data_IF_189160845735
#
_entry.id   IF_189160845735
#
_cell.length_a   1.000
_cell.length_b   1.000
_cell.length_c   1.000
_cell.angle_alpha   90.00
_cell.angle_beta   90.00
_cell.angle_gamma   90.00
#
_symmetry.space_group_name_H-M   'P 1'
#
loop_
_entity.id
_entity.type
_entity.pdbx_description
1 polymer ?
2 non-polymer ?
3 non-polymer ?
4 water ?
#
# COMPACT_ATOMS: atom_id res chain seq x y z
N UNK A 15 -19.80 16.27 24.17
CA UNK A 15 -18.31 16.12 24.16
C UNK A 15 -17.76 17.11 23.17
N UNK A 16 -16.76 17.85 23.61
CA UNK A 16 -16.28 19.02 22.91
C UNK A 16 -14.88 18.72 22.35
N UNK A 17 -14.50 19.36 21.23
CA UNK A 17 -13.19 19.11 20.64
C UNK A 17 -12.03 19.12 21.64
N UNK A 18 -12.06 20.06 22.57
CA UNK A 18 -10.98 20.21 23.56
C UNK A 18 -10.98 19.10 24.63
N UNK A 19 -12.05 18.30 24.68
CA UNK A 19 -12.15 17.17 25.60
C UNK A 19 -12.00 15.79 24.96
N UNK A 20 -11.74 15.73 23.66
CA UNK A 20 -11.60 14.47 22.92
C UNK A 20 -10.46 13.60 23.46
N UNK A 21 -9.26 14.18 23.62
CA UNK A 21 -8.09 13.45 24.11
C UNK A 21 -8.28 12.98 25.54
N UNK A 22 -8.94 13.80 26.36
CA UNK A 22 -9.30 13.41 27.70
C UNK A 22 -10.19 12.15 27.74
N UNK A 23 -11.31 12.19 27.02
CA UNK A 23 -12.29 11.09 26.95
C UNK A 23 -11.66 9.80 26.42
N UNK A 24 -11.00 9.89 25.27
CA UNK A 24 -10.34 8.74 24.67
C UNK A 24 -9.30 8.17 25.62
N UNK A 25 -8.58 9.04 26.31
CA UNK A 25 -7.49 8.67 27.20
C UNK A 25 -7.88 7.78 28.38
N UNK A 26 -9.14 7.88 28.81
CA UNK A 26 -9.68 6.98 29.83
C UNK A 26 -9.72 5.51 29.39
N UNK A 27 -9.76 5.26 28.07
CA UNK A 27 -10.02 3.92 27.53
C UNK A 27 -8.89 3.38 26.68
N UNK A 28 -8.14 4.28 26.04
CA UNK A 28 -7.07 3.84 25.16
C UNK A 28 -5.80 4.62 25.29
N UNK A 29 -4.74 4.09 24.71
CA UNK A 29 -3.48 4.78 24.56
C UNK A 29 -3.62 5.87 23.49
N UNK A 30 -3.28 7.11 23.83
CA UNK A 30 -3.52 8.24 22.92
C UNK A 30 -2.19 8.78 22.35
N UNK A 31 -1.65 8.11 21.35
CA UNK A 31 -0.34 8.51 20.84
C UNK A 31 -0.38 9.08 19.41
N UNK A 32 -1.55 9.46 18.93
CA UNK A 32 -1.70 10.04 17.59
C UNK A 32 -1.40 11.52 17.55
N UNK A 33 -1.86 12.20 16.51
CA UNK A 33 -1.57 13.63 16.34
C UNK A 33 -2.26 14.52 17.40
N UNK A 34 -1.68 15.69 17.66
CA UNK A 34 -2.22 16.66 18.64
C UNK A 34 -3.51 17.35 18.22
N UNK A 35 -3.88 17.19 16.96
CA UNK A 35 -5.07 17.88 16.45
C UNK A 35 -6.34 17.07 16.70
N UNK A 36 -7.48 17.74 16.64
CA UNK A 36 -8.76 17.06 16.54
C UNK A 36 -9.32 17.35 15.13
N UNK A 37 -9.54 16.31 14.34
CA UNK A 37 -10.01 16.46 12.97
C UNK A 37 -11.38 17.10 12.90
N UNK A 38 -11.44 18.21 12.15
CA UNK A 38 -12.70 18.82 11.78
C UNK A 38 -13.20 18.13 10.52
N UNK A 39 -14.30 17.39 10.66
CA UNK A 39 -14.78 16.50 9.60
C UNK A 39 -15.40 17.27 8.44
N UNK A 40 -15.93 18.45 8.76
CA UNK A 40 -16.70 19.27 7.84
C UNK A 40 -15.83 20.32 7.13
N UNK A 41 -14.86 20.89 7.84
CA UNK A 41 -14.11 22.04 7.32
C UNK A 41 -12.80 21.68 6.62
N UNK A 42 -12.30 20.47 6.87
CA UNK A 42 -11.19 19.88 6.11
C UNK A 42 -11.64 19.68 4.67
N UNK A 43 -10.71 19.80 3.74
CA UNK A 43 -11.02 19.66 2.34
C UNK A 43 -9.77 19.61 1.51
N UNK A 44 -9.77 18.75 0.50
CA UNK A 44 -8.66 18.67 -0.44
C UNK A 44 -7.39 18.30 0.29
N UNK A 45 -6.35 19.13 0.13
CA UNK A 45 -5.04 18.83 0.74
C UNK A 45 -4.85 19.43 2.14
N UNK A 46 -5.94 19.88 2.76
CA UNK A 46 -5.88 20.50 4.09
C UNK A 46 -6.73 19.77 5.12
N UNK A 47 -6.12 19.45 6.26
CA UNK A 47 -6.82 19.03 7.47
C UNK A 47 -7.02 20.24 8.39
N UNK A 48 -8.20 20.37 8.98
CA UNK A 48 -8.48 21.47 9.88
C UNK A 48 -8.50 20.92 11.30
N UNK A 49 -7.75 21.59 12.19
CA UNK A 49 -7.79 21.27 13.61
C UNK A 49 -9.01 21.95 14.19
N UNK A 50 -9.96 21.16 14.70
CA UNK A 50 -11.19 21.69 15.31
C UNK A 50 -11.01 22.49 16.62
N UNK A 51 -9.85 22.37 17.28
CA UNK A 51 -9.56 23.16 18.50
C UNK A 51 -9.16 24.61 18.17
N UNK A 52 -8.14 24.79 17.32
CA UNK A 52 -7.64 26.12 16.95
C UNK A 52 -8.19 26.66 15.61
N UNK A 53 -8.55 25.77 14.70
CA UNK A 53 -8.94 26.20 13.35
C UNK A 53 -7.78 26.35 12.38
N UNK A 54 -6.58 26.01 12.82
CA UNK A 54 -5.39 26.01 11.97
C UNK A 54 -5.53 24.96 10.85
N UNK A 55 -5.04 25.30 9.67
CA UNK A 55 -5.07 24.41 8.53
C UNK A 55 -3.72 23.72 8.37
N UNK A 56 -3.74 22.41 8.08
CA UNK A 56 -2.51 21.63 7.99
C UNK A 56 -2.36 21.02 6.64
N UNK A 57 -1.23 21.29 6.00
CA UNK A 57 -0.97 20.76 4.66
C UNK A 57 -0.72 19.25 4.76
N UNK A 58 -1.47 18.47 3.99
CA UNK A 58 -1.55 17.01 4.18
C UNK A 58 -0.72 16.23 3.14
N UNK A 59 0.48 15.79 3.55
CA UNK A 59 1.30 14.89 2.73
C UNK A 59 1.32 13.50 3.38
N UNK A 60 0.19 13.13 3.99
CA UNK A 60 0.11 11.97 4.86
C UNK A 60 -1.12 11.12 4.53
N UNK A 61 -2.22 11.80 4.19
CA UNK A 61 -3.45 11.20 3.65
C UNK A 61 -3.95 9.93 4.32
N UNK A 62 -4.04 9.98 5.66
CA UNK A 62 -4.51 8.87 6.49
C UNK A 62 -3.69 7.63 6.20
N UNK A 63 -2.37 7.79 6.32
CA UNK A 63 -1.41 6.76 5.97
C UNK A 63 -1.58 6.30 4.50
N UNK A 64 -1.58 7.26 3.57
CA UNK A 64 -1.70 7.01 2.13
C UNK A 64 -3.02 6.33 1.70
N UNK A 65 -4.03 6.37 2.57
CA UNK A 65 -5.30 5.67 2.31
C UNK A 65 -6.41 6.55 1.69
N UNK A 66 -6.12 7.82 1.43
CA UNK A 66 -7.11 8.71 0.81
C UNK A 66 -6.64 9.18 -0.56
N UNK A 67 -7.43 8.88 -1.59
CA UNK A 67 -7.05 9.19 -2.96
C UNK A 67 -7.25 10.65 -3.34
N UNK A 68 -8.38 11.20 -2.89
CA UNK A 68 -8.81 12.57 -3.27
C UNK A 68 -8.67 13.61 -2.15
N UNK A 69 -8.28 13.19 -0.95
CA UNK A 69 -8.23 14.10 0.19
C UNK A 69 -9.59 14.21 0.88
N UNK A 70 -9.73 15.16 1.79
CA UNK A 70 -10.96 15.33 2.57
C UNK A 70 -12.06 15.98 1.78
N UNK A 71 -13.27 15.47 1.96
CA UNK A 71 -14.47 16.09 1.40
C UNK A 71 -14.32 16.56 -0.06
N UNK A 72 -14.02 15.63 -0.98
CA UNK A 72 -13.83 16.07 -2.36
C UNK A 72 -15.13 16.58 -2.99
N UNK A 73 -15.09 17.74 -3.68
CA UNK A 73 -16.25 18.40 -4.27
C UNK A 73 -17.17 17.48 -5.10
N UNK A 74 -16.59 16.60 -5.92
CA UNK A 74 -17.38 15.64 -6.70
C UNK A 74 -18.21 14.65 -5.86
N UNK A 75 -17.85 14.51 -4.58
CA UNK A 75 -18.61 13.71 -3.62
C UNK A 75 -19.58 14.56 -2.79
N UNK A 76 -19.11 15.72 -2.34
CA UNK A 76 -19.90 16.63 -1.51
C UNK A 76 -21.07 17.29 -2.24
N UNK A 77 -20.87 17.65 -3.52
CA UNK A 77 -21.90 18.36 -4.28
C UNK A 77 -22.86 17.41 -4.99
N UNK A 78 -22.56 16.12 -4.97
CA UNK A 78 -23.35 15.14 -5.71
C UNK A 78 -24.55 14.67 -4.87
N UNK A 79 -25.69 15.31 -5.08
CA UNK A 79 -26.93 15.00 -4.34
C UNK A 79 -27.46 13.57 -4.51
N UNK A 80 -27.32 12.99 -5.71
CA UNK A 80 -27.72 11.59 -5.96
C UNK A 80 -26.83 10.64 -5.18
N UNK A 81 -25.53 10.94 -5.19
CA UNK A 81 -24.55 10.19 -4.42
C UNK A 81 -24.83 10.25 -2.92
N UNK A 82 -25.18 11.43 -2.40
CA UNK A 82 -25.57 11.54 -1.00
C UNK A 82 -26.60 10.51 -0.57
N UNK A 83 -27.64 10.35 -1.39
CA UNK A 83 -28.73 9.44 -1.08
C UNK A 83 -28.28 7.98 -1.15
N UNK A 84 -27.35 7.69 -2.06
CA UNK A 84 -26.78 6.36 -2.22
C UNK A 84 -25.90 6.02 -1.01
N UNK A 85 -25.01 6.94 -0.67
CA UNK A 85 -24.17 6.79 0.51
C UNK A 85 -24.98 6.56 1.79
N UNK A 86 -26.02 7.36 1.97
CA UNK A 86 -26.90 7.29 3.14
C UNK A 86 -27.64 5.95 3.22
N UNK A 87 -28.23 5.51 2.10
CA UNK A 87 -28.82 4.19 2.00
C UNK A 87 -27.85 3.12 2.48
N UNK A 88 -26.58 3.23 2.06
CA UNK A 88 -25.57 2.25 2.43
C UNK A 88 -25.14 2.40 3.88
N UNK A 89 -24.94 3.64 4.31
CA UNK A 89 -24.40 3.94 5.63
C UNK A 89 -25.32 3.58 6.80
N UNK A 90 -26.64 3.60 6.59
CA UNK A 90 -27.60 3.31 7.66
C UNK A 90 -27.53 1.89 8.18
N UNK A 91 -27.17 0.95 7.32
CA UNK A 91 -27.10 -0.45 7.70
C UNK A 91 -25.73 -1.02 7.35
N UNK A 92 -25.50 -2.28 7.72
CA UNK A 92 -24.30 -2.97 7.31
C UNK A 92 -24.57 -4.44 6.96
N UNK A 93 -25.03 -4.69 5.72
CA UNK A 93 -25.35 -6.05 5.27
C UNK A 93 -24.11 -6.96 5.21
N UNK A 94 -24.35 -8.25 5.39
CA UNK A 94 -23.34 -9.23 5.06
C UNK A 94 -23.32 -9.43 3.53
N UNK A 95 -22.45 -8.70 2.84
CA UNK A 95 -22.30 -8.76 1.38
C UNK A 95 -21.89 -10.15 0.88
N UNK A 96 -21.33 -10.93 1.79
CA UNK A 96 -20.90 -12.29 1.47
C UNK A 96 -22.08 -13.22 1.15
N UNK A 97 -23.28 -12.88 1.59
CA UNK A 97 -24.45 -13.69 1.24
C UNK A 97 -25.72 -12.92 0.89
N UNK A 98 -25.70 -11.60 1.07
CA UNK A 98 -26.83 -10.78 0.67
C UNK A 98 -26.36 -9.70 -0.29
N UNK A 99 -26.74 -9.85 -1.56
CA UNK A 99 -26.30 -8.96 -2.63
C UNK A 99 -27.26 -7.77 -2.81
N UNK A 100 -26.74 -6.72 -3.43
CA UNK A 100 -27.50 -5.49 -3.65
C UNK A 100 -26.99 -4.79 -4.89
N UNK A 101 -27.81 -3.88 -5.42
CA UNK A 101 -27.42 -3.05 -6.56
C UNK A 101 -26.19 -2.21 -6.24
N UNK A 102 -26.16 -1.66 -5.04
CA UNK A 102 -25.04 -0.86 -4.54
C UNK A 102 -23.74 -1.64 -4.64
N UNK A 103 -23.75 -2.89 -4.20
CA UNK A 103 -22.57 -3.75 -4.29
C UNK A 103 -22.13 -4.04 -5.73
N UNK A 104 -23.08 -4.45 -6.58
CA UNK A 104 -22.81 -4.75 -8.00
C UNK A 104 -22.26 -3.54 -8.79
N UNK A 105 -22.78 -2.34 -8.51
CA UNK A 105 -22.25 -1.13 -9.15
C UNK A 105 -20.77 -0.92 -8.81
N UNK A 106 -20.42 -1.10 -7.53
CA UNK A 106 -19.03 -1.01 -7.09
C UNK A 106 -18.14 -2.03 -7.79
N UNK A 107 -18.57 -3.30 -7.82
CA UNK A 107 -17.77 -4.37 -8.41
C UNK A 107 -17.53 -4.15 -9.90
N UNK A 108 -18.54 -3.68 -10.64
CA UNK A 108 -18.31 -3.49 -12.06
C UNK A 108 -17.44 -2.25 -12.37
N UNK A 109 -17.51 -1.22 -11.53
CA UNK A 109 -16.66 -0.06 -11.76
C UNK A 109 -15.22 -0.27 -11.29
N UNK A 110 -15.02 -1.10 -10.25
CA UNK A 110 -13.68 -1.57 -9.87
C UNK A 110 -13.05 -2.35 -11.02
N UNK A 111 -13.81 -3.27 -11.61
CA UNK A 111 -13.31 -4.10 -12.72
C UNK A 111 -12.94 -3.21 -13.92
N UNK A 112 -13.78 -2.23 -14.19
CA UNK A 112 -13.53 -1.32 -15.29
C UNK A 112 -12.30 -0.42 -15.09
N UNK A 113 -12.20 0.22 -13.92
CA UNK A 113 -11.17 1.22 -13.69
C UNK A 113 -9.85 0.59 -13.26
N UNK A 114 -9.92 -0.46 -12.46
CA UNK A 114 -8.72 -1.04 -11.87
C UNK A 114 -8.45 -2.48 -12.28
N UNK A 115 -9.37 -3.10 -13.02
CA UNK A 115 -9.25 -4.51 -13.35
C UNK A 115 -8.10 -4.82 -14.30
N UNK A 116 -7.65 -6.07 -14.25
CA UNK A 116 -6.68 -6.59 -15.18
C UNK A 116 -7.33 -7.82 -15.84
N UNK A 117 -7.43 -7.85 -17.19
CA UNK A 117 -8.03 -9.00 -17.91
C UNK A 117 -7.48 -10.36 -17.48
N UNK A 118 -6.20 -10.42 -17.12
CA UNK A 118 -5.57 -11.67 -16.67
C UNK A 118 -5.98 -12.08 -15.26
N UNK A 119 -6.58 -11.14 -14.50
CA UNK A 119 -6.93 -11.37 -13.08
C UNK A 119 -8.44 -11.12 -12.81
N UNK A 120 -9.31 -12.00 -13.35
CA UNK A 120 -10.76 -11.72 -13.29
C UNK A 120 -11.45 -12.01 -11.95
N UNK A 121 -10.82 -12.79 -11.06
CA UNK A 121 -11.40 -13.14 -9.76
C UNK A 121 -11.16 -12.08 -8.72
N UNK A 122 -12.27 -11.51 -8.26
CA UNK A 122 -12.26 -10.48 -7.24
C UNK A 122 -12.77 -11.06 -5.91
N UNK A 123 -12.15 -10.64 -4.80
CA UNK A 123 -12.58 -11.00 -3.45
C UNK A 123 -12.38 -9.80 -2.53
N UNK A 124 -13.38 -9.53 -1.69
CA UNK A 124 -13.42 -8.33 -0.86
C UNK A 124 -13.53 -8.64 0.61
N UNK A 125 -12.83 -7.84 1.40
CA UNK A 125 -12.76 -8.03 2.84
C UNK A 125 -12.45 -6.67 3.50
N UNK A 126 -12.70 -6.55 4.80
CA UNK A 126 -12.30 -5.38 5.58
C UNK A 126 -10.86 -5.59 6.05
N UNK A 127 -9.97 -4.67 5.69
CA UNK A 127 -8.61 -4.65 6.23
C UNK A 127 -7.56 -5.16 5.28
N UNK A 128 -6.43 -4.44 5.21
CA UNK A 128 -5.32 -4.78 4.31
C UNK A 128 -4.57 -6.05 4.70
N UNK A 129 -4.34 -6.25 5.99
CA UNK A 129 -3.68 -7.48 6.45
C UNK A 129 -4.43 -8.72 5.99
N UNK A 130 -5.75 -8.67 6.05
CA UNK A 130 -6.59 -9.79 5.72
C UNK A 130 -6.69 -9.97 4.21
N UNK A 131 -6.52 -8.88 3.45
CA UNK A 131 -6.43 -8.98 1.99
C UNK A 131 -5.18 -9.78 1.63
N UNK A 132 -4.05 -9.46 2.26
CA UNK A 132 -2.82 -10.17 1.99
C UNK A 132 -2.96 -11.63 2.40
N UNK A 133 -3.57 -11.86 3.56
CA UNK A 133 -3.83 -13.20 4.04
C UNK A 133 -4.69 -14.03 3.10
N UNK A 134 -5.66 -13.41 2.43
CA UNK A 134 -6.52 -14.15 1.53
C UNK A 134 -5.79 -14.51 0.26
N UNK A 135 -4.90 -13.62 -0.18
CA UNK A 135 -3.95 -13.90 -1.24
C UNK A 135 -3.07 -15.10 -0.88
N UNK A 136 -2.57 -15.13 0.37
CA UNK A 136 -1.75 -16.23 0.86
C UNK A 136 -2.50 -17.54 0.92
N UNK A 137 -3.70 -17.51 1.52
CA UNK A 137 -4.60 -18.66 1.57
C UNK A 137 -4.95 -19.18 0.17
N UNK A 138 -5.08 -18.27 -0.79
CA UNK A 138 -5.32 -18.66 -2.16
C UNK A 138 -4.13 -19.47 -2.64
N UNK A 139 -2.93 -19.04 -2.28
CA UNK A 139 -1.68 -19.65 -2.70
C UNK A 139 -1.38 -20.99 -2.03
N UNK A 140 -1.65 -21.13 -0.73
CA UNK A 140 -1.46 -22.38 0.00
C UNK A 140 -2.35 -23.48 -0.55
N UNK A 141 -3.62 -23.13 -0.77
CA UNK A 141 -4.59 -24.02 -1.37
C UNK A 141 -4.14 -24.46 -2.76
N UNK A 142 -3.72 -23.48 -3.57
CA UNK A 142 -3.28 -23.73 -4.95
C UNK A 142 -2.12 -24.72 -4.97
N UNK A 143 -1.10 -24.46 -4.17
CA UNK A 143 0.10 -25.29 -4.14
C UNK A 143 -0.17 -26.72 -3.66
N UNK A 144 -1.00 -26.84 -2.64
CA UNK A 144 -1.35 -28.15 -2.11
C UNK A 144 -2.08 -28.98 -3.17
N UNK A 145 -3.03 -28.36 -3.87
CA UNK A 145 -3.81 -29.05 -4.92
C UNK A 145 -3.00 -29.30 -6.19
N UNK A 146 -2.10 -28.36 -6.52
CA UNK A 146 -1.17 -28.53 -7.65
C UNK A 146 -0.18 -29.65 -7.38
N UNK A 147 0.35 -29.70 -6.15
CA UNK A 147 1.18 -30.80 -5.70
C UNK A 147 0.43 -32.12 -5.87
N UNK A 148 -0.70 -32.23 -5.19
CA UNK A 148 -1.57 -33.42 -5.21
C UNK A 148 -1.83 -33.94 -6.63
N UNK A 149 -2.14 -33.04 -7.56
CA UNK A 149 -2.46 -33.40 -8.94
C UNK A 149 -1.26 -33.91 -9.70
N UNK A 150 -0.07 -33.58 -9.21
CA UNK A 150 1.20 -33.96 -9.85
C UNK A 150 1.96 -35.02 -9.05
N UNK A 151 1.27 -35.75 -8.19
CA UNK A 151 1.89 -36.87 -7.47
C UNK A 151 2.66 -36.52 -6.21
N UNK A 152 2.63 -35.24 -5.81
CA UNK A 152 3.32 -34.78 -4.61
C UNK A 152 2.39 -34.68 -3.39
N UNK A 153 2.91 -35.03 -2.22
CA UNK A 153 2.21 -34.96 -0.93
C UNK A 153 1.43 -33.63 -0.76
N UNK A 154 0.09 -33.69 -0.65
CA UNK A 154 -0.66 -32.44 -0.49
C UNK A 154 -0.44 -31.69 0.83
N UNK A 155 0.29 -32.29 1.78
CA UNK A 155 0.66 -31.63 3.03
C UNK A 155 1.78 -30.62 2.81
N UNK A 156 2.36 -30.66 1.62
CA UNK A 156 3.43 -29.73 1.25
C UNK A 156 2.86 -28.52 0.49
N UNK A 157 3.40 -27.35 0.80
CA UNK A 157 2.99 -26.10 0.17
C UNK A 157 2.49 -25.08 1.18
N UNK A 158 3.28 -24.83 2.22
CA UNK A 158 2.84 -24.06 3.36
C UNK A 158 3.72 -22.86 3.67
N UNK A 159 4.77 -22.65 2.87
CA UNK A 159 5.75 -21.59 3.13
C UNK A 159 5.68 -20.44 2.13
N UNK A 160 6.01 -19.25 2.60
CA UNK A 160 5.91 -18.04 1.83
C UNK A 160 7.30 -17.44 1.74
N UNK A 161 7.80 -17.29 0.52
CA UNK A 161 9.05 -16.59 0.29
C UNK A 161 8.76 -15.09 0.32
N UNK A 162 9.66 -14.30 0.91
CA UNK A 162 9.44 -12.86 1.13
C UNK A 162 10.76 -12.11 1.38
N UNK A 163 10.65 -10.79 1.45
CA UNK A 163 11.81 -9.91 1.53
C UNK A 163 12.11 -9.37 2.93
N UNK A 164 13.39 -9.04 3.18
CA UNK A 164 13.77 -8.23 4.34
C UNK A 164 13.23 -6.84 4.16
N UNK A 165 12.85 -6.22 5.27
CA UNK A 165 12.29 -4.87 5.25
C UNK A 165 10.86 -4.79 4.75
N UNK A 166 10.18 -5.93 4.64
CA UNK A 166 8.84 -6.01 4.10
C UNK A 166 7.82 -5.61 5.15
N UNK A 167 6.76 -4.93 4.72
CA UNK A 167 5.64 -4.72 5.63
C UNK A 167 4.35 -5.21 4.99
N UNK A 168 3.77 -6.28 5.53
CA UNK A 168 2.52 -6.81 4.98
C UNK A 168 1.35 -6.82 5.95
N UNK A 169 1.52 -6.22 7.13
CA UNK A 169 0.45 -6.21 8.13
C UNK A 169 0.79 -6.84 9.48
N UNK A 170 -0.23 -6.94 10.33
CA UNK A 170 -0.04 -7.24 11.75
C UNK A 170 -0.93 -8.39 12.25
N UNK A 171 -1.34 -9.25 11.31
CA UNK A 171 -2.25 -10.36 11.55
C UNK A 171 -1.47 -11.66 11.61
N UNK A 172 -2.14 -12.73 12.03
CA UNK A 172 -1.51 -14.03 12.20
C UNK A 172 -0.46 -14.40 11.18
N UNK A 173 -0.83 -14.41 9.89
CA UNK A 173 0.11 -14.79 8.84
C UNK A 173 1.12 -13.70 8.48
N UNK A 174 0.67 -12.45 8.45
CA UNK A 174 1.50 -11.36 7.98
C UNK A 174 2.55 -10.96 9.01
N UNK A 175 2.31 -11.34 10.27
CA UNK A 175 3.29 -11.17 11.34
C UNK A 175 4.55 -12.04 11.11
N UNK A 176 4.40 -13.13 10.35
CA UNK A 176 5.54 -13.94 9.92
C UNK A 176 6.30 -13.36 8.71
N UNK A 177 5.74 -12.30 8.11
CA UNK A 177 6.31 -11.71 6.90
C UNK A 177 6.91 -10.34 7.17
N UNK A 178 6.13 -9.52 7.88
CA UNK A 178 6.54 -8.18 8.30
C UNK A 178 7.86 -8.24 9.10
N UNK A 179 8.87 -7.51 8.64
CA UNK A 179 10.10 -7.34 9.41
C UNK A 179 10.72 -5.94 9.22
N UNK A 180 10.15 -4.96 9.92
CA UNK A 180 10.67 -3.61 9.92
C UNK A 180 11.12 -3.24 11.37
N UNK A 181 10.26 -2.61 12.15
CA UNK A 181 10.50 -2.37 13.57
C UNK A 181 10.18 -3.63 14.40
N UNK A 182 11.08 -3.98 15.35
CA UNK A 182 10.87 -5.19 16.19
C UNK A 182 9.64 -5.07 17.08
N UNK A 183 9.22 -3.82 17.32
CA UNK A 183 7.99 -3.48 18.04
C UNK A 183 6.73 -4.13 17.43
N UNK A 184 6.65 -4.15 16.09
CA UNK A 184 5.51 -4.72 15.39
C UNK A 184 5.35 -6.23 15.63
N UNK A 185 6.47 -6.94 15.72
CA UNK A 185 6.46 -8.41 15.70
C UNK A 185 6.96 -9.12 16.95
N UNK A 186 7.61 -8.41 17.86
CA UNK A 186 8.22 -9.08 19.02
C UNK A 186 7.19 -9.81 19.88
N UNK A 187 7.60 -10.97 20.40
CA UNK A 187 6.82 -11.80 21.31
C UNK A 187 5.56 -12.43 20.72
N UNK A 188 5.42 -12.39 19.39
CA UNK A 188 4.27 -13.03 18.74
C UNK A 188 4.72 -14.27 17.97
N UNK A 189 3.94 -15.36 18.06
CA UNK A 189 4.38 -16.59 17.40
C UNK A 189 4.40 -16.44 15.87
N UNK A 190 5.44 -16.99 15.26
CA UNK A 190 5.67 -16.86 13.85
C UNK A 190 5.92 -18.23 13.23
N UNK A 191 5.56 -18.41 11.97
CA UNK A 191 6.04 -19.53 11.19
C UNK A 191 7.45 -19.15 10.76
N UNK A 192 8.28 -20.17 10.63
CA UNK A 192 9.63 -19.94 10.13
C UNK A 192 9.60 -20.05 8.61
N UNK A 193 9.36 -18.93 7.94
CA UNK A 193 9.30 -18.91 6.48
C UNK A 193 10.57 -18.30 5.84
N UNK A 194 10.93 -18.71 4.59
CA UNK A 194 12.18 -18.20 4.02
C UNK A 194 12.13 -16.73 3.63
N UNK A 195 13.11 -15.99 4.12
CA UNK A 195 13.25 -14.56 3.93
C UNK A 195 14.56 -14.36 3.18
N UNK A 196 14.56 -13.46 2.20
CA UNK A 196 15.77 -13.18 1.40
C UNK A 196 16.08 -11.68 1.43
N UNK A 197 17.32 -11.30 1.11
CA UNK A 197 17.73 -9.89 1.08
C UNK A 197 16.97 -9.10 0.02
N UNK A 198 16.75 -7.82 0.29
CA UNK A 198 16.06 -6.92 -0.62
C UNK A 198 17.05 -6.08 -1.43
N UNK A 199 17.18 -6.36 -2.75
CA UNK A 199 18.15 -5.66 -3.59
C UNK A 199 17.62 -4.33 -4.14
N UNK A 200 17.30 -3.41 -3.23
CA UNK A 200 16.73 -2.12 -3.61
C UNK A 200 17.81 -1.19 -4.15
N UNK A 201 17.40 -0.28 -5.02
CA UNK A 201 18.26 0.77 -5.54
C UNK A 201 18.78 1.63 -4.40
N UNK A 202 20.08 1.82 -4.37
CA UNK A 202 20.69 2.79 -3.47
C UNK A 202 21.55 3.75 -4.29
N UNK A 203 21.79 4.96 -3.77
CA UNK A 203 22.57 5.95 -4.53
C UNK A 203 24.01 5.49 -4.76
N UNK A 204 24.55 5.81 -5.93
CA UNK A 204 25.93 5.47 -6.26
C UNK A 204 26.20 3.99 -6.46
N UNK A 205 25.28 3.32 -7.14
CA UNK A 205 25.48 1.95 -7.61
C UNK A 205 25.02 1.90 -9.06
N UNK A 206 25.95 1.53 -9.96
CA UNK A 206 25.69 1.52 -11.40
C UNK A 206 25.15 0.17 -11.87
N UNK A 207 24.77 0.10 -13.15
CA UNK A 207 24.21 -1.11 -13.78
C UNK A 207 24.77 -2.44 -13.24
N UNK A 208 26.09 -2.70 -13.42
CA UNK A 208 26.68 -3.96 -12.91
C UNK A 208 26.73 -4.10 -11.38
N UNK A 209 26.89 -2.99 -10.66
CA UNK A 209 26.83 -3.02 -9.20
C UNK A 209 25.44 -3.47 -8.74
N UNK A 210 24.40 -2.90 -9.39
CA UNK A 210 23.02 -3.30 -9.15
C UNK A 210 22.74 -4.75 -9.52
N UNK A 211 23.26 -5.17 -10.67
CA UNK A 211 23.05 -6.54 -11.18
C UNK A 211 23.65 -7.61 -10.27
N UNK A 212 24.79 -7.28 -9.64
CA UNK A 212 25.47 -8.16 -8.70
C UNK A 212 24.66 -8.34 -7.42
N UNK A 213 24.04 -7.26 -6.96
CA UNK A 213 23.24 -7.26 -5.74
C UNK A 213 21.97 -8.07 -5.94
N UNK A 214 21.37 -7.95 -7.11
CA UNK A 214 20.20 -8.75 -7.50
C UNK A 214 20.52 -10.26 -7.61
N UNK A 215 21.63 -10.59 -8.27
CA UNK A 215 22.09 -11.98 -8.40
C UNK A 215 22.18 -12.68 -7.04
N UNK A 216 22.61 -11.94 -6.04
CA UNK A 216 22.74 -12.43 -4.67
C UNK A 216 21.39 -12.76 -4.01
N UNK A 217 20.37 -11.92 -4.24
CA UNK A 217 19.01 -12.20 -3.75
C UNK A 217 18.41 -13.38 -4.49
N UNK A 218 18.59 -13.40 -5.81
CA UNK A 218 18.18 -14.51 -6.69
C UNK A 218 18.78 -15.87 -6.26
N UNK A 219 20.05 -15.84 -5.86
CA UNK A 219 20.75 -17.02 -5.38
C UNK A 219 20.12 -17.49 -4.07
N UNK A 220 19.80 -16.53 -3.21
CA UNK A 220 19.15 -16.83 -1.94
C UNK A 220 17.75 -17.39 -2.18
N UNK A 221 17.03 -16.81 -3.14
CA UNK A 221 15.69 -17.26 -3.48
C UNK A 221 15.72 -18.68 -4.04
N UNK A 222 16.68 -18.92 -4.93
CA UNK A 222 16.84 -20.20 -5.58
C UNK A 222 17.26 -21.28 -4.56
N UNK A 223 18.18 -20.93 -3.67
CA UNK A 223 18.58 -21.81 -2.57
C UNK A 223 17.37 -22.22 -1.73
N UNK A 224 16.48 -21.27 -1.44
CA UNK A 224 15.28 -21.51 -0.62
C UNK A 224 14.33 -22.51 -1.29
N UNK A 225 14.12 -22.32 -2.60
CA UNK A 225 13.30 -23.22 -3.39
C UNK A 225 13.80 -24.67 -3.43
N UNK A 226 15.12 -24.84 -3.54
CA UNK A 226 15.74 -26.15 -3.63
C UNK A 226 15.88 -26.88 -2.28
N UNK A 227 15.90 -26.14 -1.17
CA UNK A 227 16.04 -26.77 0.14
C UNK A 227 14.71 -27.08 0.83
N UNK A 228 13.62 -26.50 0.31
CA UNK A 228 12.27 -26.74 0.82
C UNK A 228 11.41 -27.18 -0.37
N UNK A 229 11.71 -28.37 -0.94
CA UNK A 229 11.12 -28.69 -2.24
C UNK A 229 9.60 -28.88 -2.17
N UNK A 230 8.92 -28.27 -3.13
CA UNK A 230 7.47 -28.31 -3.27
C UNK A 230 6.71 -27.65 -2.11
N UNK A 231 7.44 -26.95 -1.24
CA UNK A 231 6.85 -26.47 0.02
C UNK A 231 6.66 -24.96 0.06
N UNK A 232 7.31 -24.24 -0.85
CA UNK A 232 7.05 -22.80 -0.99
C UNK A 232 5.87 -22.55 -1.93
N UNK A 233 4.79 -21.98 -1.38
CA UNK A 233 3.55 -21.80 -2.15
C UNK A 233 3.57 -20.54 -3.01
N UNK A 234 4.33 -19.54 -2.58
CA UNK A 234 4.37 -18.25 -3.25
C UNK A 234 5.55 -17.39 -2.80
N UNK A 235 5.81 -16.38 -3.62
CA UNK A 235 6.67 -15.26 -3.28
C UNK A 235 5.78 -14.01 -3.18
N UNK A 236 5.82 -13.33 -2.03
CA UNK A 236 5.15 -12.04 -1.83
C UNK A 236 6.15 -10.90 -1.88
N UNK A 237 5.75 -9.78 -2.47
CA UNK A 237 6.56 -8.58 -2.36
C UNK A 237 5.72 -7.32 -2.49
N UNK A 238 6.17 -6.26 -1.83
CA UNK A 238 5.72 -4.91 -2.17
C UNK A 238 6.52 -4.47 -3.39
N UNK A 239 5.84 -3.96 -4.45
CA UNK A 239 6.60 -3.52 -5.63
C UNK A 239 7.59 -2.39 -5.30
N UNK A 240 7.18 -1.54 -4.35
CA UNK A 240 8.01 -0.55 -3.70
C UNK A 240 7.68 -0.68 -2.23
N UNK A 241 8.71 -0.94 -1.43
CA UNK A 241 8.57 -1.10 0.00
C UNK A 241 8.30 0.25 0.67
N UNK A 242 7.13 0.34 1.32
CA UNK A 242 6.66 1.57 1.92
C UNK A 242 7.22 1.81 3.29
N UNK A 243 6.67 1.14 4.31
CA UNK A 243 7.03 1.35 5.72
C UNK A 243 8.48 1.07 5.97
N UNK A 244 9.04 0.16 5.18
CA UNK A 244 10.45 -0.22 5.30
C UNK A 244 11.41 0.88 4.89
N UNK A 245 10.90 1.90 4.19
CA UNK A 245 11.67 3.10 3.88
C UNK A 245 11.71 3.49 2.42
N UNK A 246 10.57 3.41 1.73
CA UNK A 246 10.49 3.72 0.28
C UNK A 246 11.67 3.18 -0.52
N UNK A 247 11.75 1.85 -0.59
CA UNK A 247 12.82 1.15 -1.27
C UNK A 247 12.30 0.61 -2.60
N UNK A 248 12.89 1.10 -3.67
CA UNK A 248 12.49 0.78 -5.03
C UNK A 248 13.37 -0.32 -5.60
N UNK A 249 12.81 -1.10 -6.51
CA UNK A 249 13.50 -2.22 -7.12
C UNK A 249 13.44 -2.04 -8.62
N UNK A 250 14.49 -2.49 -9.30
CA UNK A 250 14.52 -2.43 -10.76
C UNK A 250 13.55 -3.47 -11.30
N UNK A 251 12.89 -3.17 -12.43
CA UNK A 251 12.04 -4.18 -13.07
C UNK A 251 12.77 -5.50 -13.31
N UNK A 252 14.08 -5.43 -13.58
CA UNK A 252 14.92 -6.63 -13.80
C UNK A 252 14.79 -7.64 -12.68
N UNK A 253 14.72 -7.16 -11.44
CA UNK A 253 14.68 -8.05 -10.28
C UNK A 253 13.38 -8.87 -10.23
N UNK A 254 12.25 -8.21 -10.45
CA UNK A 254 10.97 -8.90 -10.36
C UNK A 254 10.73 -9.82 -11.55
N UNK A 255 11.21 -9.42 -12.73
CA UNK A 255 11.17 -10.26 -13.94
C UNK A 255 11.91 -11.59 -13.71
N UNK A 256 13.10 -11.53 -13.12
CA UNK A 256 13.86 -12.71 -12.76
C UNK A 256 13.13 -13.56 -11.68
N UNK A 257 12.52 -12.89 -10.70
CA UNK A 257 11.71 -13.57 -9.67
C UNK A 257 10.49 -14.25 -10.29
N UNK A 258 9.82 -13.55 -11.18
CA UNK A 258 8.73 -14.10 -11.96
C UNK A 258 9.12 -15.43 -12.64
N UNK A 259 10.28 -15.44 -13.30
CA UNK A 259 10.74 -16.66 -13.99
C UNK A 259 11.10 -17.78 -13.04
N UNK A 260 11.77 -17.43 -11.95
CA UNK A 260 12.12 -18.37 -10.89
C UNK A 260 10.89 -18.97 -10.20
N UNK A 261 9.84 -18.17 -10.03
CA UNK A 261 8.58 -18.64 -9.45
C UNK A 261 7.87 -19.65 -10.36
N UNK A 262 7.84 -19.37 -11.65
CA UNK A 262 7.29 -20.31 -12.64
C UNK A 262 8.08 -21.62 -12.69
N UNK A 263 9.40 -21.51 -12.67
CA UNK A 263 10.28 -22.68 -12.64
C UNK A 263 9.94 -23.64 -11.50
N UNK A 264 9.58 -23.12 -10.32
CA UNK A 264 9.30 -23.97 -9.16
C UNK A 264 7.83 -24.09 -8.80
N UNK A 265 6.98 -23.77 -9.77
CA UNK A 265 5.52 -23.81 -9.60
C UNK A 265 5.02 -23.09 -8.35
N UNK A 266 5.39 -21.82 -8.22
CA UNK A 266 5.00 -20.99 -7.08
C UNK A 266 4.37 -19.71 -7.62
N UNK A 267 3.32 -19.22 -6.96
CA UNK A 267 2.65 -17.98 -7.40
C UNK A 267 3.44 -16.73 -7.00
N UNK A 268 3.30 -15.65 -7.78
CA UNK A 268 3.88 -14.35 -7.44
C UNK A 268 2.77 -13.40 -6.98
N UNK A 269 2.83 -12.99 -5.70
CA UNK A 269 1.84 -12.09 -5.12
C UNK A 269 2.49 -10.74 -4.93
N UNK A 270 1.85 -9.71 -5.48
CA UNK A 270 2.22 -8.33 -5.17
C UNK A 270 1.29 -7.75 -4.12
N UNK A 271 1.88 -7.26 -3.03
CA UNK A 271 1.12 -6.54 -2.05
C UNK A 271 1.08 -5.07 -2.47
N UNK A 272 -0.03 -4.66 -3.08
CA UNK A 272 -0.22 -3.27 -3.53
C UNK A 272 -1.11 -2.44 -2.60
N UNK A 273 -1.22 -2.84 -1.34
CA UNK A 273 -2.04 -2.08 -0.39
C UNK A 273 -1.59 -0.60 -0.35
N UNK A 274 -0.28 -0.36 -0.36
CA UNK A 274 0.23 1.03 -0.36
C UNK A 274 0.54 1.65 -1.74
N UNK A 275 0.98 0.83 -2.68
CA UNK A 275 1.34 1.32 -4.03
C UNK A 275 0.14 1.50 -4.94
N UNK A 276 -0.97 0.87 -4.59
CA UNK A 276 -2.13 0.75 -5.47
C UNK A 276 -2.90 2.02 -5.75
N UNK A 277 -3.90 1.88 -6.61
CA UNK A 277 -4.89 2.91 -6.89
C UNK A 277 -4.30 4.26 -7.32
N UNK A 278 -3.36 4.21 -8.25
CA UNK A 278 -2.97 5.40 -8.99
C UNK A 278 -1.84 6.24 -8.48
N UNK A 279 -1.39 5.94 -7.27
CA UNK A 279 -0.34 6.70 -6.59
C UNK A 279 0.97 6.79 -7.36
N UNK A 280 1.35 5.70 -8.01
CA UNK A 280 2.62 5.68 -8.73
C UNK A 280 2.46 6.13 -10.17
N UNK A 281 1.26 6.52 -10.56
CA UNK A 281 1.04 7.02 -11.92
C UNK A 281 0.17 6.10 -12.76
N UNK A 282 0.05 4.84 -12.35
CA UNK A 282 -0.83 3.88 -13.01
C UNK A 282 -1.73 3.23 -11.96
N UNK A 283 -2.78 2.53 -12.41
CA UNK A 283 -3.65 1.79 -11.49
C UNK A 283 -2.85 1.02 -10.44
N UNK A 284 -1.81 0.34 -10.89
CA UNK A 284 -0.99 -0.53 -10.03
C UNK A 284 0.45 -0.35 -10.42
N UNK A 285 1.35 -0.50 -9.46
CA UNK A 285 2.77 -0.31 -9.70
C UNK A 285 3.33 -1.38 -10.66
N UNK A 286 2.83 -2.61 -10.53
CA UNK A 286 3.32 -3.74 -11.33
C UNK A 286 3.14 -3.50 -12.84
N UNK A 287 2.18 -2.63 -13.20
CA UNK A 287 1.94 -2.28 -14.60
C UNK A 287 3.10 -1.50 -15.22
N UNK A 288 3.87 -0.81 -14.39
CA UNK A 288 5.06 -0.09 -14.84
C UNK A 288 6.34 -0.91 -14.78
N UNK A 289 6.31 -2.05 -14.07
CA UNK A 289 7.50 -2.89 -13.92
C UNK A 289 7.49 -4.00 -14.96
N UNK A 290 6.40 -4.08 -15.72
CA UNK A 290 6.16 -5.10 -16.75
C UNK A 290 6.36 -6.53 -16.23
N UNK A 291 5.77 -6.82 -15.07
CA UNK A 291 5.78 -8.16 -14.51
C UNK A 291 4.33 -8.56 -14.23
N UNK A 292 3.96 -9.76 -14.66
CA UNK A 292 2.60 -10.23 -14.42
C UNK A 292 2.55 -11.03 -13.11
N UNK A 293 1.77 -10.57 -12.12
CA UNK A 293 1.55 -11.38 -10.92
C UNK A 293 0.37 -12.36 -11.08
N UNK A 294 0.27 -13.34 -10.20
CA UNK A 294 -0.88 -14.26 -10.18
C UNK A 294 -1.97 -13.73 -9.27
N UNK A 295 -1.54 -12.99 -8.24
CA UNK A 295 -2.46 -12.41 -7.27
C UNK A 295 -1.98 -11.02 -6.87
N UNK A 296 -2.93 -10.12 -6.72
CA UNK A 296 -2.68 -8.77 -6.25
C UNK A 296 -3.54 -8.52 -5.00
N UNK A 297 -2.92 -8.11 -3.91
CA UNK A 297 -3.66 -7.72 -2.71
C UNK A 297 -3.77 -6.20 -2.73
N UNK A 298 -4.97 -5.67 -2.51
CA UNK A 298 -5.16 -4.21 -2.46
C UNK A 298 -5.84 -3.76 -1.17
N UNK A 299 -5.77 -2.47 -0.88
CA UNK A 299 -6.38 -1.91 0.31
C UNK A 299 -6.14 -0.42 0.34
N UNK A 300 -6.19 0.17 1.53
CA UNK A 300 -6.02 1.61 1.74
C UNK A 300 -6.91 2.48 0.84
N UNK A 301 -6.37 3.07 -0.23
CA UNK A 301 -7.15 3.97 -1.10
C UNK A 301 -8.40 3.34 -1.67
N UNK A 302 -8.43 2.02 -1.81
CA UNK A 302 -9.63 1.33 -2.31
C UNK A 302 -10.79 1.29 -1.28
N UNK A 303 -10.48 1.62 -0.02
CA UNK A 303 -11.45 1.67 1.09
C UNK A 303 -11.89 0.26 1.53
N UNK A 304 -12.50 -0.49 0.60
CA UNK A 304 -12.66 -1.95 0.74
C UNK A 304 -11.34 -2.58 0.33
N UNK A 305 -10.95 -3.62 1.04
CA UNK A 305 -9.70 -4.29 0.71
C UNK A 305 -10.00 -5.62 -0.02
N UNK A 306 -8.97 -6.29 -0.50
CA UNK A 306 -9.18 -7.63 -1.08
C UNK A 306 -8.09 -8.09 -2.02
N UNK A 307 -8.45 -9.02 -2.91
CA UNK A 307 -7.52 -9.57 -3.90
C UNK A 307 -8.11 -9.60 -5.30
N UNK A 308 -7.21 -9.55 -6.28
CA UNK A 308 -7.50 -9.90 -7.67
C UNK A 308 -6.60 -11.09 -7.98
N UNK A 309 -7.16 -12.13 -8.58
CA UNK A 309 -6.42 -13.34 -8.88
C UNK A 309 -6.74 -13.91 -10.25
N UNK A 310 -5.75 -14.57 -10.83
CA UNK A 310 -5.89 -15.20 -12.12
C UNK A 310 -4.53 -15.78 -12.48
N UNK A 311 -4.15 -15.57 -13.75
CA UNK A 311 -2.95 -16.18 -14.34
C UNK A 311 -2.89 -17.68 -13.97
N UNK A 312 -1.85 -18.14 -13.28
CA UNK A 312 -1.75 -19.57 -12.99
C UNK A 312 -2.77 -20.11 -11.98
N UNK A 313 -3.45 -19.22 -11.25
CA UNK A 313 -4.47 -19.64 -10.26
C UNK A 313 -5.57 -20.51 -10.91
N UNK A 314 -5.87 -20.23 -12.18
CA UNK A 314 -6.92 -20.91 -12.90
C UNK A 314 -6.54 -22.31 -13.40
N UNK A 315 -5.25 -22.63 -13.38
CA UNK A 315 -4.74 -23.98 -13.71
C UNK A 315 -5.17 -25.04 -12.71
N UNK A 316 -5.55 -24.63 -11.50
CA UNK A 316 -6.11 -25.54 -10.49
C UNK A 316 -7.63 -25.26 -10.49
N UNK A 317 -8.40 -26.19 -11.02
CA UNK A 317 -9.82 -25.93 -11.31
C UNK A 317 -10.68 -25.79 -10.06
N UNK A 318 -10.26 -26.45 -8.96
CA UNK A 318 -10.99 -26.38 -7.68
C UNK A 318 -10.29 -25.44 -6.71
N UNK A 319 -9.81 -24.33 -7.24
CA UNK A 319 -9.16 -23.33 -6.43
C UNK A 319 -10.16 -22.60 -5.53
N UNK A 320 -9.62 -21.75 -4.68
CA UNK A 320 -10.32 -21.02 -3.64
C UNK A 320 -11.43 -20.06 -4.15
N UNK A 321 -11.37 -19.71 -5.44
CA UNK A 321 -12.33 -18.80 -6.09
C UNK A 321 -13.43 -19.52 -6.85
N UNK A 322 -13.31 -20.85 -6.91
CA UNK A 322 -14.24 -21.70 -7.66
C UNK A 322 -15.06 -22.59 -6.72
N UNK A 323 -14.58 -22.76 -5.50
CA UNK A 323 -15.14 -23.65 -4.49
C UNK A 323 -15.72 -22.80 -3.36
N UNK A 324 -17.00 -23.04 -3.00
CA UNK A 324 -17.64 -22.26 -1.92
C UNK A 324 -17.02 -22.44 -0.52
N UNK A 325 -17.05 -21.35 0.24
CA UNK A 325 -16.76 -21.33 1.68
C UNK A 325 -15.29 -21.57 2.06
N UNK A 326 -14.39 -21.52 1.07
CA UNK A 326 -12.96 -21.64 1.33
C UNK A 326 -12.41 -20.33 1.89
N UNK A 327 -12.83 -19.21 1.28
CA UNK A 327 -12.60 -17.85 1.77
C UNK A 327 -13.93 -17.24 2.21
N UNK A 328 -13.91 -16.47 3.29
CA UNK A 328 -15.13 -15.78 3.75
C UNK A 328 -14.82 -14.79 4.86
N UNK A 329 -15.76 -13.86 5.10
CA UNK A 329 -15.87 -13.09 6.33
C UNK A 329 -17.35 -12.85 6.57
N UNK A 330 -17.74 -12.43 7.77
CA UNK A 330 -19.14 -12.10 8.02
C UNK A 330 -19.65 -11.10 6.97
N UNK A 331 -18.96 -9.97 6.84
CA UNK A 331 -19.48 -8.85 6.03
C UNK A 331 -19.12 -8.83 4.55
N UNK A 332 -17.98 -9.42 4.20
CA UNK A 332 -17.45 -9.33 2.84
C UNK A 332 -17.12 -7.90 2.44
N UNK A 333 -16.54 -7.14 3.36
CA UNK A 333 -16.24 -5.74 3.09
C UNK A 333 -17.35 -4.83 3.55
N UNK A 334 -17.04 -3.55 3.68
CA UNK A 334 -18.03 -2.60 4.17
C UNK A 334 -18.79 -1.96 3.00
N UNK A 335 -20.12 -2.11 2.97
CA UNK A 335 -20.92 -1.55 1.88
C UNK A 335 -20.77 -0.03 1.70
N UNK A 336 -20.67 0.70 2.81
CA UNK A 336 -20.37 2.13 2.79
C UNK A 336 -19.04 2.45 2.09
N UNK A 337 -18.00 1.68 2.42
CA UNK A 337 -16.73 1.76 1.72
C UNK A 337 -16.87 1.47 0.22
N UNK A 338 -17.70 0.47 -0.10
CA UNK A 338 -17.95 0.07 -1.49
C UNK A 338 -18.60 1.20 -2.29
N UNK A 339 -19.64 1.81 -1.72
CA UNK A 339 -20.32 2.94 -2.38
C UNK A 339 -19.42 4.17 -2.54
N UNK A 340 -18.65 4.52 -1.49
CA UNK A 340 -17.73 5.65 -1.55
C UNK A 340 -16.65 5.40 -2.58
N UNK A 341 -16.10 4.18 -2.58
CA UNK A 341 -14.98 3.84 -3.45
C UNK A 341 -15.37 3.88 -4.92
N UNK A 342 -16.56 3.39 -5.26
CA UNK A 342 -16.97 3.47 -6.66
C UNK A 342 -17.12 4.92 -7.15
N UNK A 343 -17.57 5.82 -6.28
CA UNK A 343 -17.61 7.24 -6.61
C UNK A 343 -16.19 7.82 -6.80
N UNK A 344 -15.30 7.48 -5.87
CA UNK A 344 -13.88 7.84 -5.96
C UNK A 344 -13.29 7.35 -7.29
N UNK A 345 -13.57 6.10 -7.66
CA UNK A 345 -13.06 5.50 -8.90
C UNK A 345 -13.57 6.21 -10.15
N UNK A 346 -14.82 6.66 -10.09
CA UNK A 346 -15.49 7.35 -11.18
C UNK A 346 -14.87 8.72 -11.40
N UNK A 347 -14.43 9.35 -10.30
CA UNK A 347 -13.72 10.63 -10.35
C UNK A 347 -12.32 10.44 -10.93
N UNK A 348 -11.60 9.42 -10.47
CA UNK A 348 -10.28 9.08 -11.00
C UNK A 348 -10.33 8.90 -12.52
N UNK A 349 -11.34 8.16 -12.98
CA UNK A 349 -11.52 7.85 -14.38
C UNK A 349 -11.88 9.10 -15.20
N UNK A 350 -12.84 9.89 -14.70
CA UNK A 350 -13.40 11.03 -15.44
C UNK A 350 -12.46 12.24 -15.48
N UNK A 351 -11.64 12.41 -14.43
CA UNK A 351 -10.79 13.58 -14.30
C UNK A 351 -9.33 13.29 -14.72
N UNK A 352 -9.06 12.06 -15.16
CA UNK A 352 -7.72 11.64 -15.61
C UNK A 352 -6.64 11.68 -14.55
N UNK A 353 -6.94 11.18 -13.34
CA UNK A 353 -6.07 11.35 -12.19
C UNK A 353 -4.79 10.51 -12.14
N UNK A 354 -4.74 9.38 -12.86
CA UNK A 354 -3.49 8.63 -12.98
C UNK A 354 -2.45 9.48 -13.71
N UNK A 355 -2.87 10.12 -14.81
CA UNK A 355 -2.00 10.99 -15.61
C UNK A 355 -1.54 12.22 -14.83
N UNK A 356 -2.45 12.78 -14.04
CA UNK A 356 -2.15 13.88 -13.16
C UNK A 356 -1.11 13.50 -12.09
N UNK A 357 -1.14 12.25 -11.64
CA UNK A 357 -0.14 11.73 -10.71
C UNK A 357 1.24 11.59 -11.36
N UNK A 358 1.27 11.19 -12.62
CA UNK A 358 2.50 11.12 -13.41
C UNK A 358 3.10 12.53 -13.52
N UNK A 359 2.30 13.49 -13.98
CA UNK A 359 2.79 14.86 -14.20
C UNK A 359 3.26 15.51 -12.90
N UNK A 360 2.42 15.44 -11.85
CA UNK A 360 2.71 16.10 -10.59
C UNK A 360 3.80 15.37 -9.80
N UNK A 361 3.87 14.06 -9.95
CA UNK A 361 4.95 13.26 -9.39
C UNK A 361 6.32 13.62 -9.96
N UNK A 362 6.37 13.97 -11.24
CA UNK A 362 7.61 14.43 -11.88
C UNK A 362 8.03 15.77 -11.32
N UNK A 363 7.05 16.63 -11.09
CA UNK A 363 7.27 17.94 -10.52
C UNK A 363 7.84 17.82 -9.08
N UNK A 364 7.22 16.99 -8.25
CA UNK A 364 7.66 16.79 -6.85
C UNK A 364 9.10 16.23 -6.78
N UNK A 365 9.37 15.24 -7.64
CA UNK A 365 10.67 14.60 -7.78
C UNK A 365 11.74 15.63 -8.15
N UNK A 366 11.44 16.48 -9.13
CA UNK A 366 12.33 17.55 -9.57
C UNK A 366 12.71 18.48 -8.40
N UNK A 367 11.71 18.83 -7.59
CA UNK A 367 11.89 19.69 -6.41
C UNK A 367 12.78 19.06 -5.37
N UNK A 368 12.68 17.73 -5.22
CA UNK A 368 13.51 16.98 -4.26
C UNK A 368 14.95 16.83 -4.74
N UNK A 369 15.12 16.76 -6.06
CA UNK A 369 16.44 16.83 -6.71
C UNK A 369 17.10 18.18 -6.48
N UNK A 370 16.31 19.25 -6.58
CA UNK A 370 16.81 20.60 -6.27
C UNK A 370 17.19 20.74 -4.80
N UNK A 371 16.40 20.13 -3.92
CA UNK A 371 16.73 20.11 -2.49
C UNK A 371 18.06 19.39 -2.26
N UNK A 372 18.28 18.30 -2.98
CA UNK A 372 19.50 17.50 -2.83
C UNK A 372 20.74 18.27 -3.25
N UNK A 373 20.58 19.11 -4.28
CA UNK A 373 21.66 19.91 -4.82
C UNK A 373 22.06 21.04 -3.88
N UNK A 374 21.07 21.67 -3.25
CA UNK A 374 21.30 22.79 -2.32
C UNK A 374 21.73 22.32 -0.93
N UNK A 375 21.36 21.09 -0.58
CA UNK A 375 21.71 20.53 0.72
C UNK A 375 22.33 19.13 0.58
N UNK A 376 23.53 19.05 -0.04
CA UNK A 376 24.09 17.79 -0.55
C UNK A 376 24.44 16.76 0.52
N UNK A 377 24.77 17.21 1.73
CA UNK A 377 25.14 16.28 2.80
C UNK A 377 23.97 15.93 3.72
N UNK A 378 22.80 16.51 3.44
CA UNK A 378 21.67 16.41 4.35
C UNK A 378 20.47 15.71 3.71
N UNK A 379 20.05 16.24 2.54
CA UNK A 379 18.95 15.66 1.78
C UNK A 379 19.54 14.56 0.90
N UNK A 380 19.42 13.32 1.38
CA UNK A 380 20.00 12.15 0.71
C UNK A 380 18.97 11.34 -0.07
N UNK A 381 19.42 10.80 -1.21
CA UNK A 381 18.69 9.79 -1.96
C UNK A 381 17.24 10.19 -2.28
N UNK A 382 17.06 11.32 -3.00
CA UNK A 382 15.72 11.66 -3.46
C UNK A 382 15.23 10.62 -4.48
N UNK A 383 14.02 10.12 -4.27
CA UNK A 383 13.50 9.00 -5.07
C UNK A 383 11.99 9.05 -5.13
N UNK A 384 11.41 8.42 -6.15
CA UNK A 384 9.98 8.37 -6.27
C UNK A 384 9.48 7.67 -7.51
N UNK A 385 8.22 7.29 -7.47
CA UNK A 385 7.50 6.85 -8.65
C UNK A 385 6.11 7.45 -8.53
N UNK A 386 5.75 8.26 -9.51
CA UNK A 386 4.53 9.05 -9.47
C UNK A 386 4.60 9.94 -8.25
N UNK A 387 3.49 10.00 -7.53
CA UNK A 387 3.37 10.77 -6.28
C UNK A 387 4.00 10.12 -5.05
N UNK A 388 4.52 8.90 -5.22
CA UNK A 388 5.14 8.16 -4.13
C UNK A 388 6.62 8.52 -4.01
N UNK A 389 6.93 9.53 -3.20
CA UNK A 389 8.26 10.10 -3.14
C UNK A 389 8.78 10.18 -1.72
N UNK A 390 10.11 10.25 -1.62
CA UNK A 390 10.77 10.22 -0.34
C UNK A 390 12.17 10.77 -0.49
N UNK A 391 12.77 11.09 0.65
CA UNK A 391 14.20 11.34 0.74
C UNK A 391 14.69 10.94 2.14
N UNK A 392 16.01 10.79 2.30
CA UNK A 392 16.57 10.35 3.57
C UNK A 392 17.42 11.42 4.20
N UNK A 393 17.57 11.36 5.51
CA UNK A 393 18.55 12.20 6.22
C UNK A 393 19.74 11.35 6.72
N UNK A 394 20.85 11.99 7.16
CA UNK A 394 22.00 11.24 7.67
C UNK A 394 21.70 10.31 8.87
N UNK A 395 20.91 10.78 9.84
CA UNK A 395 20.64 10.02 11.04
C UNK A 395 19.14 10.03 11.31
N UNK A 396 18.68 9.15 12.21
CA UNK A 396 17.27 9.12 12.55
C UNK A 396 16.88 10.31 13.45
N UNK A 397 17.82 10.81 14.25
CA UNK A 397 17.61 12.01 15.06
C UNK A 397 17.28 13.22 14.18
N UNK A 398 17.99 13.35 13.07
CA UNK A 398 17.75 14.41 12.05
C UNK A 398 16.40 14.26 11.38
N UNK A 399 16.05 13.02 11.04
CA UNK A 399 14.77 12.69 10.42
C UNK A 399 13.59 13.07 11.33
N UNK A 400 13.67 12.66 12.59
CA UNK A 400 12.65 12.96 13.58
C UNK A 400 12.54 14.46 13.84
N UNK A 401 13.68 15.15 13.88
CA UNK A 401 13.67 16.61 14.04
C UNK A 401 13.04 17.33 12.86
N UNK A 402 13.34 16.88 11.64
CA UNK A 402 12.73 17.47 10.45
C UNK A 402 11.22 17.30 10.47
N UNK A 403 10.74 16.16 10.95
CA UNK A 403 9.30 15.91 11.03
C UNK A 403 8.62 16.82 12.07
N UNK A 404 9.24 16.97 13.25
CA UNK A 404 8.77 17.89 14.27
C UNK A 404 8.73 19.32 13.72
N UNK A 405 9.81 19.73 13.08
CA UNK A 405 9.90 21.09 12.49
C UNK A 405 8.81 21.37 11.43
N UNK A 406 8.53 20.40 10.57
CA UNK A 406 7.45 20.48 9.59
C UNK A 406 6.07 20.54 10.25
N UNK A 407 5.93 19.83 11.38
CA UNK A 407 4.67 19.84 12.12
C UNK A 407 4.38 21.26 12.65
N UNK A 408 5.42 21.93 13.14
CA UNK A 408 5.32 23.30 13.65
C UNK A 408 4.93 24.28 12.56
N UNK A 409 5.35 23.97 11.33
CA UNK A 409 4.98 24.74 10.15
C UNK A 409 3.69 24.24 9.47
N UNK A 410 2.95 23.37 10.18
CA UNK A 410 1.65 22.81 9.72
C UNK A 410 1.72 22.03 8.40
N UNK A 411 2.74 21.18 8.28
CA UNK A 411 2.84 20.24 7.16
C UNK A 411 2.94 18.82 7.72
N UNK A 412 1.98 17.97 7.35
CA UNK A 412 1.97 16.59 7.86
C UNK A 412 2.64 15.63 6.87
N UNK A 413 3.76 15.06 7.29
CA UNK A 413 4.43 14.00 6.55
C UNK A 413 4.63 12.80 7.47
N UNK A 414 4.92 11.64 6.88
CA UNK A 414 5.16 10.43 7.65
C UNK A 414 6.64 10.05 7.63
N UNK A 415 7.15 9.51 8.74
CA UNK A 415 8.46 8.86 8.67
C UNK A 415 8.36 7.44 8.09
N UNK A 416 9.51 6.86 7.75
CA UNK A 416 9.60 5.45 7.38
C UNK A 416 11.02 4.99 7.65
N UNK A 417 11.15 3.73 8.05
CA UNK A 417 12.44 3.15 8.30
C UNK A 417 13.21 3.93 9.35
N UNK A 418 14.54 3.84 9.26
CA UNK A 418 15.44 4.50 10.17
C UNK A 418 15.61 6.01 9.87
N UNK A 419 15.56 6.42 8.60
CA UNK A 419 15.90 7.81 8.24
C UNK A 419 15.20 8.38 7.01
N UNK A 420 14.01 7.86 6.72
CA UNK A 420 13.24 8.34 5.58
C UNK A 420 12.07 9.25 5.99
N UNK A 421 11.82 10.25 5.14
CA UNK A 421 10.63 11.07 5.18
C UNK A 421 9.89 10.77 3.88
N UNK A 422 8.66 10.31 3.99
CA UNK A 422 7.87 9.97 2.80
C UNK A 422 6.77 11.00 2.57
N UNK A 423 6.49 11.25 1.29
CA UNK A 423 5.41 12.14 0.89
C UNK A 423 4.31 11.28 0.33
N UNK A 424 3.10 11.48 0.85
CA UNK A 424 1.92 10.78 0.38
C UNK A 424 0.80 11.78 0.14
N UNK A 425 0.93 12.62 -0.91
CA UNK A 425 -0.13 13.57 -1.20
C UNK A 425 -1.34 12.89 -1.83
N UNK A 426 -2.52 13.54 -1.82
CA UNK A 426 -3.62 12.96 -2.59
C UNK A 426 -3.35 13.09 -4.09
N UNK A 427 -4.06 12.32 -4.92
CA UNK A 427 -3.86 12.37 -6.36
C UNK A 427 -4.19 13.76 -6.92
N UNK A 428 -4.96 14.52 -6.15
CA UNK A 428 -5.50 15.81 -6.54
C UNK A 428 -4.60 17.00 -6.12
N UNK A 429 -3.48 16.73 -5.43
CA UNK A 429 -2.51 17.79 -5.06
C UNK A 429 -2.15 18.71 -6.23
N UNK A 430 -2.05 20.00 -5.96
CA UNK A 430 -1.66 20.98 -6.98
C UNK A 430 -0.16 21.27 -6.86
N UNK A 431 0.42 21.91 -7.86
CA UNK A 431 1.87 22.21 -7.83
C UNK A 431 2.20 23.27 -6.78
N UNK A 432 1.25 24.18 -6.56
CA UNK A 432 1.34 25.19 -5.49
C UNK A 432 1.42 24.53 -4.11
N UNK A 433 0.59 23.51 -3.89
CA UNK A 433 0.62 22.72 -2.65
C UNK A 433 1.95 22.02 -2.45
N UNK A 434 2.47 21.42 -3.52
CA UNK A 434 3.81 20.82 -3.50
C UNK A 434 4.88 21.86 -3.15
N UNK A 435 4.82 23.03 -3.81
CA UNK A 435 5.76 24.14 -3.55
C UNK A 435 5.75 24.55 -2.09
N UNK A 436 4.55 24.69 -1.53
CA UNK A 436 4.39 24.99 -0.11
C UNK A 436 4.99 23.90 0.77
N UNK A 437 4.88 22.63 0.38
CA UNK A 437 5.47 21.56 1.19
C UNK A 437 7.00 21.66 1.16
N UNK A 438 7.53 21.90 -0.04
CA UNK A 438 8.96 22.05 -0.28
C UNK A 438 9.53 23.30 0.40
N UNK A 439 8.77 24.41 0.37
CA UNK A 439 9.18 25.65 1.04
C UNK A 439 9.33 25.41 2.53
N UNK A 440 8.43 24.61 3.10
CA UNK A 440 8.51 24.27 4.53
C UNK A 440 9.72 23.42 4.85
N UNK A 441 10.12 22.54 3.94
CA UNK A 441 11.31 21.69 4.14
C UNK A 441 12.59 22.53 4.07
N UNK A 442 12.65 23.47 3.14
CA UNK A 442 13.77 24.44 3.05
C UNK A 442 13.93 25.29 4.29
N UNK A 443 12.80 25.68 4.90
CA UNK A 443 12.81 26.44 6.16
C UNK A 443 13.40 25.61 7.29
N UNK A 444 12.95 24.37 7.40
CA UNK A 444 13.30 23.51 8.53
C UNK A 444 14.73 23.01 8.48
N UNK A 445 15.29 22.87 7.27
CA UNK A 445 16.60 22.22 7.11
C UNK A 445 17.78 22.91 7.83
N UNK A 446 17.96 24.24 7.64
CA UNK A 446 19.04 24.91 8.38
C UNK A 446 18.89 24.73 9.89
N UNK A 447 17.68 24.56 10.39
CA UNK A 447 17.42 24.37 11.82
C UNK A 447 17.91 22.99 12.29
N UNK A 448 17.69 21.96 11.48
CA UNK A 448 18.17 20.61 11.81
C UNK A 448 19.70 20.45 11.70
N UNK A 449 20.33 21.07 10.69
CA UNK A 449 21.79 20.97 10.46
C UNK A 449 22.65 21.44 11.65
X LIG B 1 0.56 -4.22 3.26
X LIG B 1 1.09 -2.96 2.98
X LIG B 1 2.16 -2.83 1.95
X LIG B 1 0.59 -1.84 3.67
X LIG B 1 0.98 -0.58 3.25
X LIG B 1 -0.43 -2.02 4.64
X LIG B 1 -1.29 -0.86 5.02
X LIG B 1 -0.94 -3.30 4.91
X LIG B 1 -0.44 -4.39 4.20
X LIG B 1 -1.86 -3.56 6.10
X LIG B 1 -3.04 -2.78 6.03
X LIG B 1 -4.09 -2.59 7.25
X LIG B 1 -4.33 -3.92 7.90
X LIG B 1 -3.56 -1.57 8.24
X LIG B 1 -5.43 -2.06 6.72
X LIG C 1 0.75 -0.39 11.38
X LIG C 1 -0.48 0.45 11.67
X LIG C 1 0.36 -1.71 10.68
X LIG C 1 -1.07 -1.86 10.15
X LIG C 1 -1.07 -1.64 8.64
X LIG C 1 -2.71 -3.37 11.34
X LIG C 1 -3.44 -4.55 11.51
X LIG C 1 -3.25 -5.58 10.61
X LIG C 1 -2.35 -5.38 9.56
X LIG C 1 -1.64 -4.20 9.40
X LIG C 1 -1.79 -3.16 10.31
X LIG C 1 4.68 3.00 11.76
X LIG C 1 3.62 3.95 12.35
X LIG C 1 2.30 3.33 12.85
X LIG C 1 2.37 1.83 13.17
X LIG C 1 3.02 0.95 12.08
X LIG C 1 2.10 0.31 10.99
X LIG C 1 5.51 0.71 12.17
X LIG C 1 4.37 1.50 11.56
#
# INVERSE_FOLDING_TARGET
MAAVVKSVALAGRPTTPDRVHEVLGRSMLVDGLDIVLDLTRSGGSYLVDAITGRRYLDMFTFVASSALGMNPPALVDDREFHAELMQAALNKPSNSDVYSVAMARFVETFARVLGDPALPHLFFVEGGALAVENALKAAFDWKSRHNQAHGIDPALGTQVLHLRGAFHGRSGYTLSLTNTKPTITARFPKFDWPRIDAPYMRPGLDEPAMAALEAEALRQARAAFETRPHDIACFVAEPIQGEGGDRHFRPEFFAAMRELCDEFDALLIFDEVQTGCGLTGTAWAYQQLDVAPDIVAFGKKTQVCGVMAGRRVDEVADNVFAVPSRLNSTWGGNLTDMVRARRILEVIEAEGLFERAVQHGKYLRARLDELAADFPAVVLDPRGRGLMCAFSLPTTADRDELIRQLWQRAVIVLPAGADTVRFRPPLTVSTAEIDAAIAAVRSALPVVT
PLP N1 C2 C2A C3 O3 C4 C4A C5 C6 C5A O4P P O1P O2P O3P
L18 C8 C9 C10 C11 C12 C15 C16 C17 C18 C19 C13 C1 C2 C3 C5 C6 C7 C14 N1
#
